data_IF_378469375135
#
_entry.id   IF_378469375135
#
_cell.length_a   1.000
_cell.length_b   1.000
_cell.length_c   1.000
_cell.angle_alpha   90.00
_cell.angle_beta   90.00
_cell.angle_gamma   90.00
#
_symmetry.space_group_name_H-M   'P 1'
#
loop_
_entity.id
_entity.type
_entity.pdbx_description
1 polymer ?
#
# COMPACT_ATOMS: atom_id res chain seq x y z
N UNK A 1 -11.09 -2.24 11.48
CA UNK A 1 -9.94 -2.02 10.90
C UNK A 1 -10.02 -1.58 9.24
N UNK A 2 -9.02 -1.11 9.41
CA UNK A 2 -8.10 -0.21 8.19
C UNK A 2 -8.47 -1.59 6.61
N UNK A 3 -9.40 -1.05 5.50
CA UNK A 3 -10.03 -2.34 5.15
C UNK A 3 -8.98 -2.97 3.98
N UNK A 4 -7.74 -3.37 3.89
CA UNK A 4 -7.04 -4.35 3.58
C UNK A 4 -5.73 -4.46 3.98
N UNK A 5 -5.46 -4.42 5.68
CA UNK A 5 -3.72 -4.74 5.52
C UNK A 5 -4.06 -6.08 6.78
N UNK A 6 -3.99 -7.65 6.45
CA UNK A 6 -4.62 -8.67 7.67
C UNK A 6 -3.86 -7.83 9.14
N UNK A 7 -4.03 -7.36 10.07
CA UNK A 7 -4.01 -7.08 11.34
C UNK A 7 -2.87 -8.06 12.02
N UNK A 8 -1.96 -7.87 11.84
CA UNK A 8 -1.10 -8.91 12.31
C UNK A 8 -1.25 -9.08 13.55
N UNK A 9 -1.72 -10.33 14.46
CA UNK A 9 -1.44 -11.04 15.92
C UNK A 9 -0.98 -9.69 17.11
N UNK A 10 -0.18 -9.64 16.46
CA UNK A 10 0.34 -8.65 17.60
C UNK A 10 0.32 -6.96 17.66
N UNK A 11 -0.06 -6.53 16.47
CA UNK A 11 -1.16 -5.14 16.57
C UNK A 11 -2.58 -5.50 17.82
N UNK A 12 -3.02 -6.14 17.45
CA UNK A 12 -4.36 -6.58 18.31
C UNK A 12 -3.68 -6.64 20.32
N UNK A 13 -2.30 -7.22 20.16
CA UNK A 13 -2.16 -7.67 21.69
C UNK A 13 -1.58 -5.90 21.78
N UNK A 14 -0.96 -5.38 20.99
CA UNK A 14 -0.30 -3.79 21.62
C UNK A 14 -1.24 -2.91 21.75
N UNK A 15 -2.23 -3.28 20.85
CA UNK A 15 -3.55 -2.01 20.88
C UNK A 15 -4.23 -2.17 22.60
N UNK A 16 -4.32 -3.31 22.79
CA UNK A 16 -4.90 -3.84 23.88
C UNK A 16 -4.29 -3.32 25.39
N UNK A 17 -2.64 -3.47 25.14
CA UNK A 17 -2.18 -3.17 26.31
C UNK A 17 -1.78 -1.07 26.44
N UNK A 18 -2.32 -1.01 24.84
CA UNK A 18 -1.93 0.47 25.25
C UNK A 18 -3.07 1.02 25.85
N UNK A 19 -4.63 0.48 25.60
CA UNK A 19 -5.92 0.99 26.31
C UNK A 19 -5.50 0.63 27.29
N UNK A 20 -5.11 -0.57 28.18
CA UNK A 20 -4.72 -0.32 29.61
C UNK A 20 -3.99 0.59 30.26
N UNK A 21 -2.96 0.63 29.60
CA UNK A 21 -1.76 1.80 30.23
C UNK A 21 -2.72 2.81 30.24
N UNK A 22 -3.35 3.12 28.83
CA UNK A 22 -4.55 4.74 29.06
C UNK A 22 -4.99 4.75 30.51
N UNK A 23 -5.85 3.60 30.29
CA UNK A 23 -7.04 3.62 31.53
C UNK A 23 -6.19 3.70 32.77
N UNK A 24 -4.98 3.31 33.26
CA UNK A 24 -4.52 3.39 33.81
C UNK A 24 -4.07 4.71 34.72
N UNK A 25 -3.05 5.59 33.88
CA UNK A 25 -2.89 6.58 33.55
C UNK A 25 -3.58 7.84 33.93
N UNK A 26 -4.68 7.41 33.55
CA UNK A 26 -6.52 8.00 33.87
C UNK A 26 -6.91 8.40 35.03
N UNK A 27 -6.64 6.89 35.15
CA UNK A 27 -6.90 6.87 36.84
C UNK A 27 -6.60 7.13 37.87
N UNK A 28 -5.07 7.65 37.34
CA UNK A 28 -4.18 8.14 38.24
C UNK A 28 -4.32 9.49 38.33
N UNK A 29 -4.00 10.13 37.48
CA UNK A 29 -4.39 12.06 37.39
C UNK A 29 -5.08 12.38 37.98
N UNK A 30 -6.66 11.44 38.56
CA UNK A 30 -8.06 11.73 38.82
C UNK A 30 -8.43 13.26 38.61
N UNK A 31 -8.16 13.43 37.21
CA UNK A 31 -8.41 15.20 36.43
C UNK A 31 -9.78 15.09 35.97
N UNK A 32 -10.46 15.95 35.87
CA UNK A 32 -11.94 15.94 35.89
C UNK A 32 -12.12 15.92 34.13
N UNK A 33 -12.71 15.33 33.30
CA UNK A 33 -12.93 15.37 32.20
C UNK A 33 -14.34 16.30 31.64
N UNK A 34 -14.18 17.00 30.37
CA UNK A 34 -15.27 18.06 29.79
C UNK A 34 -15.39 17.17 28.60
N UNK A 35 -16.95 16.43 29.02
CA UNK A 35 -18.02 15.57 27.78
C UNK A 35 -17.80 16.79 26.54
N UNK A 36 -17.46 16.17 25.49
CA UNK A 36 -17.85 16.48 23.90
C UNK A 36 -18.60 15.61 23.53
N UNK A 37 -19.20 15.79 22.42
CA UNK A 37 -20.36 15.08 21.74
C UNK A 37 -19.97 15.67 20.77
N UNK A 38 -19.44 14.43 19.77
CA UNK A 38 -19.08 14.88 18.03
C UNK A 38 -19.83 14.47 17.26
N UNK A 39 -20.71 15.26 16.56
CA UNK A 39 -21.95 14.76 15.56
C UNK A 39 -20.93 14.18 14.56
N UNK A 40 -21.57 13.34 13.06
CA UNK A 40 -21.08 12.86 12.36
C UNK A 40 -20.37 13.96 11.13
N UNK A 41 -19.77 13.93 10.93
CA UNK A 41 -18.45 14.82 10.05
C UNK A 41 -17.55 14.10 9.37
N UNK A 42 -17.90 14.33 7.92
CA UNK A 42 -17.38 13.71 7.20
C UNK A 42 -15.80 14.71 6.47
N UNK A 43 -15.46 15.81 6.40
CA UNK A 43 -14.12 16.10 6.33
C UNK A 43 -14.20 17.26 7.34
N UNK A 44 -12.54 17.81 7.48
CA UNK A 44 -12.34 18.78 8.24
C UNK A 44 -11.97 17.85 9.71
N UNK A 45 -11.43 18.98 10.38
CA UNK A 45 -12.25 18.47 12.20
C UNK A 45 -13.71 18.82 12.49
N UNK A 46 -13.60 17.55 13.76
CA UNK A 46 -14.95 17.57 13.94
C UNK A 46 -15.32 19.30 14.56
N UNK A 47 -16.21 19.48 14.95
CA UNK A 47 -16.55 20.50 15.71
C UNK A 47 -16.69 20.77 17.06
N UNK A 48 -16.01 21.61 17.43
CA UNK A 48 -15.22 22.02 18.65
C UNK A 48 -13.95 21.30 19.00
N UNK A 49 -13.05 20.93 18.06
CA UNK A 49 -12.00 20.26 17.65
C UNK A 49 -11.19 21.19 18.66
N UNK A 50 -9.96 21.22 19.34
CA UNK A 50 -9.12 22.55 19.60
C UNK A 50 -7.74 21.54 20.10
N UNK A 51 -6.61 21.78 19.29
CA UNK A 51 -5.11 21.22 19.17
C UNK A 51 -4.57 21.45 20.92
N UNK A 52 -5.16 22.48 21.71
CA UNK A 52 -4.74 22.62 22.66
C UNK A 52 -5.25 21.33 24.15
N UNK A 53 -6.39 20.64 23.11
CA UNK A 53 -6.64 19.35 24.22
C UNK A 53 -6.20 18.20 24.12
N UNK A 54 -6.19 17.23 25.08
CA UNK A 54 -6.01 15.45 24.39
C UNK A 54 -7.54 15.54 24.39
N UNK A 55 -8.01 14.28 23.90
CA UNK A 55 -9.15 13.87 23.86
C UNK A 55 -9.37 12.50 24.03
N UNK A 56 -9.90 11.57 24.93
CA UNK A 56 -10.26 10.32 25.15
C UNK A 56 -11.67 10.04 24.59
N UNK A 57 -11.66 8.86 23.71
CA UNK A 57 -13.02 8.41 22.66
C UNK A 57 -13.44 7.65 24.00
N UNK A 58 -14.68 7.95 24.64
CA UNK A 58 -15.56 7.11 25.39
C UNK A 58 -16.49 6.10 24.51
N UNK A 59 -17.03 6.92 23.51
CA UNK A 59 -18.24 6.28 22.67
C UNK A 59 -17.89 6.55 21.04
N UNK A 60 -17.96 5.30 20.47
CA UNK A 60 -17.77 5.21 19.17
C UNK A 60 -16.34 5.75 18.02
N UNK A 61 -16.40 6.37 17.28
CA UNK A 61 -14.72 6.33 16.32
C UNK A 61 -14.66 7.41 15.74
N UNK A 62 -13.48 8.16 15.82
CA UNK A 62 -13.10 9.32 14.94
C UNK A 62 -12.39 8.22 13.74
N UNK A 63 -12.45 8.98 12.50
CA UNK A 63 -11.20 8.60 11.49
C UNK A 63 -9.77 9.45 11.83
N UNK A 64 -8.66 9.49 11.73
CA UNK A 64 -7.17 10.06 11.29
C UNK A 64 -7.42 10.18 9.78
N UNK A 65 -7.14 11.38 9.33
CA UNK A 65 -6.90 11.76 8.04
C UNK A 65 -5.84 12.43 7.55
N UNK A 66 -4.95 12.02 6.67
CA UNK A 66 -3.85 13.26 6.15
C UNK A 66 -3.95 13.58 4.53
N UNK A 67 -4.48 14.82 3.87
CA UNK A 67 -4.90 14.81 2.03
C UNK A 67 -5.60 13.72 1.52
N UNK A 68 -6.61 13.79 2.36
CA UNK A 68 -8.16 13.53 2.05
C UNK A 68 -8.00 11.43 2.09
N UNK A 69 -7.05 10.58 2.57
CA UNK A 69 -6.38 9.71 3.16
C UNK A 69 -6.92 9.03 4.49
N UNK A 70 -7.93 8.40 4.52
CA UNK A 70 -8.37 7.94 6.14
C UNK A 70 -7.09 6.91 6.76
N UNK A 71 -6.12 7.41 7.18
CA UNK A 71 -4.98 6.93 7.93
C UNK A 71 -5.15 5.38 9.02
N UNK A 72 -6.02 5.65 9.52
CA UNK A 72 -6.25 4.69 10.90
C UNK A 72 -7.52 5.10 11.87
N UNK A 73 -8.52 4.27 12.47
CA UNK A 73 -9.69 4.91 13.07
C UNK A 73 -8.96 4.87 14.85
N UNK A 74 -9.27 5.75 14.97
CA UNK A 74 -9.49 5.90 16.81
C UNK A 74 -11.12 5.06 17.24
N UNK A 75 -10.09 4.18 18.28
CA UNK A 75 -11.87 3.50 18.68
C UNK A 75 -11.76 3.87 20.71
N UNK A 76 -13.08 3.43 21.38
CA UNK A 76 -12.71 3.56 22.56
C UNK A 76 -11.93 3.37 23.27
N UNK A 77 -11.43 3.98 24.35
CA UNK A 77 -10.13 3.90 25.00
C UNK A 77 -8.72 4.59 24.07
N UNK A 78 -8.75 4.48 23.42
CA UNK A 78 -8.06 5.78 22.45
C UNK A 78 -7.59 7.22 22.80
N UNK A 79 -6.29 7.48 22.86
CA UNK A 79 -6.51 8.75 23.04
C UNK A 79 -5.93 9.33 22.03
N UNK A 80 -6.74 10.37 21.58
CA UNK A 80 -5.76 11.59 20.29
C UNK A 80 -5.44 12.97 20.95
N UNK A 81 -4.21 12.28 20.98
CA UNK A 81 -2.70 13.75 20.58
C UNK A 81 -3.15 14.24 19.35
N UNK A 82 -3.84 15.85 19.39
CA UNK A 82 -3.60 16.58 18.48
C UNK A 82 -2.18 16.65 17.97
N UNK A 83 -1.93 16.59 16.32
CA UNK A 83 -0.69 17.18 15.61
C UNK A 83 -0.49 18.51 16.66
N UNK A 84 0.53 18.81 17.03
CA UNK A 84 0.70 20.01 17.73
C UNK A 84 1.59 20.43 16.29
N UNK A 85 1.34 20.56 14.86
CA UNK A 85 2.02 21.01 14.02
C UNK A 85 1.41 22.91 14.33
N UNK A 86 1.86 24.02 14.63
CA UNK A 86 1.47 25.11 14.74
C UNK A 86 2.09 25.66 13.43
N UNK A 87 1.77 25.27 12.32
CA UNK A 87 2.41 25.88 10.99
C UNK A 87 1.04 26.55 10.24
N UNK A 88 0.70 27.72 9.75
CA UNK A 88 -0.05 28.48 8.87
C UNK A 88 -0.26 27.72 7.65
N UNK A 89 -0.52 26.71 7.84
CA UNK A 89 -1.14 25.96 6.40
C UNK A 89 -1.70 24.33 6.82
N UNK A 90 -2.97 24.56 6.63
CA UNK A 90 -3.83 23.82 6.47
C UNK A 90 -4.09 23.12 5.96
N UNK A 91 -3.57 23.14 4.47
CA UNK A 91 -2.94 21.81 4.29
C UNK A 91 -1.87 20.14 4.60
N UNK A 92 -1.20 20.94 5.61
CA UNK A 92 -0.54 20.10 6.26
C UNK A 92 -0.97 19.93 7.16
N UNK A 93 -1.93 19.60 8.15
CA UNK A 93 -2.57 19.18 9.18
C UNK A 93 -3.23 17.93 8.82
N UNK A 94 -2.88 17.13 9.92
CA UNK A 94 -4.51 16.00 10.30
C UNK A 94 -5.62 16.36 10.64
N UNK A 95 -6.52 15.64 10.10
CA UNK A 95 -7.89 16.26 10.45
C UNK A 95 -8.14 14.92 10.89
N UNK A 96 -9.24 15.04 11.61
CA UNK A 96 -9.86 13.99 13.25
C UNK A 96 -11.34 14.33 12.80
N UNK A 97 -12.26 13.53 11.69
CA UNK A 97 -13.63 13.60 11.65
C UNK A 97 -13.98 12.11 12.52
N UNK A 98 -15.52 11.87 11.93
CA UNK A 98 -16.28 10.29 12.42
C UNK A 98 -17.26 10.49 11.61
N UNK A 99 -17.82 9.63 11.20
CA UNK A 99 -18.90 9.44 10.34
C UNK A 99 -20.24 9.11 10.59
N UNK A 100 -20.05 8.30 12.20
CA UNK A 100 -21.09 7.77 12.63
C UNK A 100 -21.65 8.76 13.86
N UNK A 101 -20.31 9.58 14.25
CA UNK A 101 -20.18 10.37 15.53
C UNK A 101 -19.67 9.68 16.87
N UNK A 102 -19.24 10.18 18.02
CA UNK A 102 -18.44 10.09 19.15
C UNK A 102 -18.70 11.25 20.23
N UNK A 103 -18.76 9.96 21.51
CA UNK A 103 -18.74 10.99 22.86
C UNK A 103 -17.16 11.15 23.26
N UNK A 104 -16.59 12.29 23.37
CA UNK A 104 -15.52 12.16 23.94
C UNK A 104 -14.99 12.67 25.44
N UNK A 105 -14.07 12.38 25.80
CA UNK A 105 -13.62 13.21 27.46
C UNK A 105 -12.52 14.20 26.78
N UNK A 106 -12.57 15.25 27.00
CA UNK A 106 -11.62 16.85 26.72
C UNK A 106 -10.69 16.88 27.60
N UNK A 107 -9.12 16.84 27.81
CA UNK A 107 -8.41 17.36 29.08
C UNK A 107 -7.62 18.27 28.62
N UNK A 108 -7.14 19.49 29.39
CA UNK A 108 -6.26 20.37 28.80
C UNK A 108 -5.50 20.26 28.87
N UNK A 109 -4.42 20.25 27.57
CA UNK A 109 -3.22 19.71 27.24
C UNK A 109 -2.16 20.28 28.70
N UNK A 110 -1.98 21.35 28.83
CA UNK A 110 -0.89 21.69 29.87
C UNK A 110 -1.13 20.90 31.33
N UNK A 111 -2.30 21.40 31.52
CA UNK A 111 -2.66 20.21 32.73
C UNK A 111 -2.70 19.31 33.11
N UNK A 112 -3.35 18.47 31.96
CA UNK A 112 -2.77 17.03 31.92
C UNK A 112 -1.02 16.38 31.82
N UNK A 113 0.00 17.36 31.58
CA UNK A 113 1.13 16.93 31.53
C UNK A 113 1.60 17.74 32.93
N UNK A 114 1.11 18.73 33.48
CA UNK A 114 1.72 19.09 34.78
C UNK A 114 1.18 18.29 36.04
N UNK A 115 0.18 17.23 35.77
CA UNK A 115 -0.41 16.60 36.09
C UNK A 115 0.48 15.07 36.44
N UNK A 116 1.03 14.68 35.17
CA UNK A 116 1.93 14.02 34.67
C UNK A 116 3.26 13.71 35.23
N UNK A 117 3.80 15.16 35.23
CA UNK A 117 5.34 15.09 36.05
C UNK A 117 5.36 15.72 36.99
N UNK A 118 4.42 15.73 38.07
CA UNK A 118 4.29 15.67 39.38
C UNK A 118 4.35 14.31 39.86
N UNK A 119 3.62 13.46 39.13
CA UNK A 119 4.09 11.87 40.02
C UNK A 119 5.14 11.12 38.94
N UNK A 120 6.22 10.51 39.58
CA UNK A 120 7.39 10.00 39.01
C UNK A 120 6.09 8.24 38.27
N UNK A 121 5.49 7.85 38.83
CA UNK A 121 4.64 7.00 38.23
C UNK A 121 3.68 6.94 37.21
N UNK A 122 3.04 7.85 37.42
CA UNK A 122 2.17 8.62 35.99
C UNK A 122 3.28 9.54 34.96
N UNK A 123 4.35 9.72 35.45
CA UNK A 123 5.47 10.28 34.40
C UNK A 123 6.09 8.96 33.41
N UNK A 124 6.18 7.61 34.34
CA UNK A 124 6.97 6.58 33.65
C UNK A 124 5.35 6.05 32.70
N UNK A 125 4.50 6.03 33.53
CA UNK A 125 3.13 5.31 32.39
C UNK A 125 2.74 6.18 31.37
N UNK A 126 3.16 7.38 31.46
CA UNK A 126 3.07 8.24 30.24
C UNK A 126 4.43 7.98 29.21
N UNK A 127 5.00 8.00 29.34
CA UNK A 127 6.22 7.57 28.52
C UNK A 127 6.04 6.05 28.08
N UNK A 128 5.68 5.08 29.18
CA UNK A 128 5.18 4.08 28.21
C UNK A 128 4.35 4.20 27.12
N UNK A 129 3.13 4.82 27.34
CA UNK A 129 1.82 5.17 26.59
C UNK A 129 2.55 5.55 25.25
N UNK A 130 3.67 6.64 25.19
CA UNK A 130 4.18 6.81 23.80
C UNK A 130 4.72 6.19 23.34
N UNK A 131 5.91 5.24 24.19
CA UNK A 131 6.45 4.46 23.34
C UNK A 131 6.06 2.81 22.48
N UNK A 132 4.58 3.05 23.21
CA UNK A 132 3.46 1.55 22.76
C UNK A 132 2.90 2.52 21.80
N UNK A 133 2.23 4.03 21.38
CA UNK A 133 1.63 4.63 20.44
C UNK A 133 2.74 4.88 19.58
N UNK A 134 4.18 4.74 19.67
CA UNK A 134 5.20 5.12 18.67
C UNK A 134 5.49 3.51 17.86
N UNK A 135 5.08 2.41 18.86
CA UNK A 135 5.06 1.10 18.35
C UNK A 135 4.18 0.89 17.00
N UNK A 136 2.86 1.53 17.56
CA UNK A 136 1.62 1.00 16.88
C UNK A 136 1.56 1.80 15.51
N UNK A 137 2.27 3.10 15.62
CA UNK A 137 2.45 3.95 14.17
C UNK A 137 3.07 3.81 13.49
N UNK A 138 4.39 3.26 14.22
CA UNK A 138 5.54 2.24 12.98
C UNK A 138 4.77 0.96 11.99
N UNK A 139 3.70 0.25 12.65
CA UNK A 139 3.05 -0.54 12.57
C UNK A 139 2.14 -0.28 10.78
N UNK A 140 1.62 0.44 11.87
CA UNK A 140 0.23 1.17 10.47
C UNK A 140 1.48 1.64 9.19
N UNK A 141 1.71 2.66 9.96
CA UNK A 141 3.43 3.17 8.93
C UNK A 141 4.17 1.81 8.06
N UNK A 142 4.04 0.74 8.68
CA UNK A 142 4.97 -0.09 7.36
C UNK A 142 3.76 -0.87 6.60
N UNK A 143 2.99 -1.19 6.99
CA UNK A 143 1.30 -1.34 6.51
C UNK A 143 1.11 -0.52 5.18
N UNK A 144 1.17 0.56 5.19
CA UNK A 144 1.05 1.61 3.92
C UNK A 144 2.19 2.01 3.07
N UNK A 145 3.40 1.23 3.82
CA UNK A 145 4.86 1.58 3.17
C UNK A 145 4.75 0.43 2.05
N UNK A 146 4.51 0.85 0.63
CA UNK A 146 4.94 -0.32 -0.46
C UNK A 146 6.49 -0.87 0.15
N UNK A 147 6.23 -2.69 0.22
CA UNK A 147 7.08 -3.01 0.59
C UNK A 147 7.79 -2.24 -0.71
N UNK A 148 9.73 -2.44 -0.85
CA UNK A 148 10.23 -1.85 -1.67
C UNK A 148 10.23 -2.97 -2.12
N UNK A 149 9.30 -3.16 -3.50
CA UNK A 149 10.01 -4.43 -4.30
C UNK A 149 10.89 -3.91 -4.80
N UNK A 150 12.37 -4.54 -4.68
CA UNK A 150 13.74 -4.82 -5.35
C UNK A 150 12.68 -4.60 -6.76
N UNK A 151 12.39 -3.51 -7.66
CA UNK A 151 12.23 -3.87 -9.09
C UNK A 151 13.53 -3.37 -9.60
N UNK A 152 14.15 -4.16 -9.27
CA UNK A 152 15.15 -4.77 -10.13
C UNK A 152 14.73 -6.17 -10.68
N UNK A 153 14.20 -6.34 -12.43
CA UNK A 153 14.35 -7.12 -13.09
C UNK A 153 15.03 -8.05 -12.68
N UNK A 154 15.31 -8.79 -13.18
CA UNK A 154 16.59 -10.07 -13.18
C UNK A 154 17.04 -9.89 -14.54
N UNK A 155 17.93 -9.00 -14.90
CA UNK A 155 18.39 -9.00 -16.09
C UNK A 155 19.24 -10.04 -16.55
N UNK A 156 19.25 -11.15 -17.58
CA UNK A 156 18.84 -12.27 -18.28
C UNK A 156 19.86 -11.59 -19.51
N UNK A 157 21.13 -12.46 -19.68
CA UNK A 157 21.84 -11.91 -21.16
C UNK A 157 21.59 -13.70 -22.08
N UNK A 158 20.92 -13.66 -23.06
CA UNK A 158 20.96 -14.94 -23.82
C UNK A 158 21.18 -14.31 -25.26
N UNK A 159 22.76 -15.52 -25.70
CA UNK A 159 23.14 -15.53 -27.14
C UNK A 159 22.23 -16.19 -27.77
N UNK A 160 22.61 -15.45 -29.43
CA UNK A 160 21.92 -16.20 -30.37
C UNK A 160 22.05 -17.61 -30.51
N UNK A 161 20.65 -17.83 -30.75
CA UNK A 161 20.05 -19.47 -30.27
C UNK A 161 19.56 -20.36 -29.17
N UNK A 162 19.96 -19.13 -27.95
CA UNK A 162 18.85 -20.02 -26.89
C UNK A 162 18.06 -19.46 -26.86
N UNK A 163 16.95 -20.60 -26.31
CA UNK A 163 15.42 -19.99 -25.98
C UNK A 163 15.36 -19.46 -25.00
N UNK A 164 14.63 -18.59 -24.35
CA UNK A 164 14.22 -17.88 -23.22
C UNK A 164 13.08 -18.29 -22.61
N UNK A 165 11.99 -18.50 -23.56
CA UNK A 165 10.50 -19.95 -23.06
C UNK A 165 10.73 -20.49 -24.20
N UNK A 166 10.15 -21.92 -23.25
CA UNK A 166 9.71 -22.78 -24.44
C UNK A 166 8.07 -23.16 -23.91
N UNK A 167 8.06 -24.14 -25.01
CA UNK A 167 6.16 -23.87 -25.42
C UNK A 167 6.04 -25.04 -24.70
N UNK A 168 4.61 -25.26 -23.98
CA UNK A 168 4.25 -25.99 -22.88
C UNK A 168 4.97 -25.98 -21.47
N UNK A 169 5.74 -24.85 -21.25
CA UNK A 169 6.27 -25.08 -19.65
C UNK A 169 5.20 -24.13 -18.98
N UNK A 170 4.89 -24.36 -17.64
CA UNK A 170 4.51 -23.10 -16.94
C UNK A 170 5.23 -22.18 -16.82
N UNK A 171 4.36 -20.86 -16.89
CA UNK A 171 4.94 -19.31 -17.13
C UNK A 171 4.88 -18.33 -16.50
N UNK A 172 5.77 -18.55 -14.85
CA UNK A 172 5.94 -17.90 -13.60
C UNK A 172 6.27 -16.48 -14.09
N UNK A 173 6.93 -15.88 -14.63
CA UNK A 173 7.68 -14.89 -15.19
C UNK A 173 7.24 -14.12 -16.80
N UNK A 174 6.82 -12.82 -16.98
CA UNK A 174 6.92 -11.99 -18.13
C UNK A 174 8.37 -11.26 -18.13
N UNK A 175 8.35 -11.14 -19.76
CA UNK A 175 9.76 -10.61 -19.95
C UNK A 175 9.52 -9.72 -20.89
N UNK A 176 10.58 -8.59 -20.61
CA UNK A 176 10.54 -7.04 -21.90
C UNK A 176 11.92 -7.17 -22.39
N UNK A 177 12.44 -7.20 -23.93
CA UNK A 177 13.32 -6.89 -24.62
C UNK A 177 13.87 -5.79 -24.56
N UNK A 178 15.07 -6.00 -23.87
CA UNK A 178 15.56 -4.23 -23.87
C UNK A 178 16.51 -3.94 -24.75
N UNK A 179 17.32 -5.20 -25.46
CA UNK A 179 17.91 -4.88 -26.44
C UNK A 179 17.75 -6.46 -27.25
N UNK A 180 18.11 -6.60 -28.51
CA UNK A 180 18.27 -7.63 -29.21
C UNK A 180 17.05 -7.71 -30.20
N UNK A 181 16.66 -9.02 -30.47
CA UNK A 181 15.89 -9.56 -31.20
C UNK A 181 15.85 -11.08 -31.34
N UNK A 182 14.41 -11.76 -30.74
CA UNK A 182 14.33 -13.14 -31.00
C UNK A 182 12.87 -13.41 -32.27
N UNK A 183 13.15 -15.12 -32.05
CA UNK A 183 11.98 -15.62 -32.90
C UNK A 183 11.16 -16.11 -32.02
N UNK A 184 9.54 -16.22 -32.80
CA UNK A 184 9.08 -17.24 -31.90
C UNK A 184 8.62 -18.60 -32.59
N UNK A 185 8.45 -19.18 -31.88
CA UNK A 185 8.20 -21.27 -32.77
C UNK A 185 6.94 -21.32 -32.18
N UNK A 186 6.07 -21.86 -32.94
CA UNK A 186 4.94 -22.85 -32.19
C UNK A 186 5.28 -24.38 -33.53
N UNK A 187 5.48 -25.24 -32.65
CA UNK A 187 6.18 -26.95 -33.19
C UNK A 187 7.22 -26.90 -33.61
N UNK A 188 8.25 -25.75 -33.46
CA UNK A 188 9.59 -25.44 -34.31
C UNK A 188 9.11 -24.76 -35.85
N UNK A 189 7.63 -24.09 -35.69
CA UNK A 189 7.62 -23.26 -37.36
C UNK A 189 7.53 -22.11 -36.30
N UNK A 190 8.20 -21.00 -37.47
CA UNK A 190 8.52 -19.67 -36.95
C UNK A 190 7.19 -19.17 -37.45
N UNK A 191 6.27 -18.19 -36.51
CA UNK A 191 5.27 -17.57 -36.72
C UNK A 191 5.52 -16.21 -36.23
N UNK A 192 6.48 -15.62 -35.87
CA UNK A 192 6.39 -14.40 -35.52
C UNK A 192 8.11 -14.06 -35.10
N UNK A 193 8.33 -12.65 -34.50
CA UNK A 193 9.44 -12.12 -34.05
C UNK A 193 9.11 -11.13 -32.87
N UNK A 194 10.08 -10.91 -32.02
CA UNK A 194 10.25 -10.16 -30.89
C UNK A 194 10.97 -9.25 -30.50
N UNK A 195 11.50 -8.33 -30.74
CA UNK A 195 12.58 -6.87 -30.65
C UNK A 195 12.21 -5.89 -29.66
N UNK A 196 12.84 -5.17 -29.84
CA UNK A 196 13.06 -4.16 -28.63
C UNK A 196 12.11 -3.37 -27.88
N UNK A 197 12.16 -3.21 -26.82
CA UNK A 197 10.75 -2.73 -26.16
C UNK A 197 9.68 -3.55 -26.30
N UNK A 198 9.42 -4.83 -26.65
CA UNK A 198 8.51 -5.42 -26.55
C UNK A 198 8.04 -6.18 -25.38
N UNK A 199 7.26 -6.44 -24.64
CA UNK A 199 6.75 -7.26 -23.56
C UNK A 199 6.31 -8.90 -24.60
N UNK A 200 6.70 -9.55 -23.85
CA UNK A 200 6.52 -11.34 -24.17
C UNK A 200 6.58 -12.10 -22.77
N UNK A 201 5.46 -13.50 -22.98
CA UNK A 201 5.47 -14.40 -22.00
C UNK A 201 4.11 -13.80 -21.29
N UNK A 202 3.46 -12.61 -21.43
CA UNK A 202 2.51 -12.21 -20.76
C UNK A 202 0.92 -12.96 -20.47
N UNK A 203 0.67 -13.53 -21.67
CA UNK A 203 -0.14 -14.35 -21.81
C UNK A 203 -0.40 -15.63 -20.69
N UNK A 204 0.82 -16.43 -20.67
CA UNK A 204 0.90 -17.86 -19.32
C UNK A 204 0.59 -17.39 -18.08
N UNK A 205 1.41 -15.73 -17.88
CA UNK A 205 1.80 -15.54 -16.65
C UNK A 205 -0.04 -15.00 -16.27
N UNK A 206 -0.76 -14.05 -16.87
CA UNK A 206 -2.13 -13.63 -16.84
C UNK A 206 -3.01 -14.83 -16.86
N UNK A 207 -3.18 -15.58 -17.50
CA UNK A 207 -4.15 -16.98 -17.86
C UNK A 207 -4.21 -17.83 -17.33
N UNK A 208 -2.65 -18.21 -16.02
CA UNK A 208 -2.07 -19.39 -15.70
C UNK A 208 -2.53 -20.71 -16.24
N UNK A 209 -2.02 -20.38 -18.07
CA UNK A 209 -1.95 -21.72 -19.10
C UNK A 209 -0.16 -21.73 -19.34
N UNK A 210 -0.14 -22.89 -19.98
CA UNK A 210 1.03 -23.32 -20.46
C UNK A 210 1.40 -22.02 -21.17
N UNK A 211 2.94 -22.09 -21.49
CA UNK A 211 3.34 -21.22 -22.64
C UNK A 211 3.31 -21.74 -23.95
N UNK A 212 2.24 -20.87 -24.82
CA UNK A 212 1.64 -20.53 -26.11
C UNK A 212 3.17 -21.35 -27.52
N UNK A 213 4.00 -20.85 -26.98
CA UNK A 213 5.23 -20.52 -28.15
C UNK A 213 7.02 -20.47 -27.21
N UNK A 214 7.32 -21.22 -27.75
CA UNK A 214 9.34 -21.18 -27.45
C UNK A 214 9.37 -19.61 -28.00
N UNK A 215 10.07 -18.97 -27.61
CA UNK A 215 10.96 -17.69 -27.87
C UNK A 215 12.37 -17.81 -27.88
N UNK A 216 12.83 -17.97 -28.83
CA UNK A 216 14.61 -18.38 -29.56
C UNK A 216 15.16 -16.58 -29.79
N UNK A 217 16.57 -17.03 -29.05
CA UNK A 217 17.26 -15.62 -29.14
C UNK A 217 17.73 -15.17 -30.59
N UNK A 218 17.89 -14.48 -31.67
CA UNK A 218 18.24 -14.71 -32.92
C UNK A 218 19.45 -13.72 -32.94
N UNK A 219 20.05 -12.54 -32.12
CA UNK A 219 20.59 -12.36 -31.47
C UNK A 219 21.00 -12.49 -29.94
N UNK A 220 22.24 -11.57 -29.50
CA UNK A 220 22.82 -11.47 -28.36
C UNK A 220 21.00 -10.48 -27.56
N UNK A 221 20.29 -11.08 -26.83
CA UNK A 221 19.43 -10.70 -25.73
C UNK A 221 19.49 -10.25 -25.05
N UNK A 222 19.30 -8.54 -24.33
CA UNK A 222 18.94 -8.26 -23.25
C UNK A 222 17.71 -8.48 -22.23
N UNK A 223 17.51 -9.12 -21.88
CA UNK A 223 15.94 -9.67 -21.49
C UNK A 223 15.96 -9.33 -19.87
N UNK A 224 15.10 -8.29 -19.40
CA UNK A 224 14.36 -8.05 -18.14
C UNK A 224 13.32 -9.03 -17.80
N UNK A 225 13.68 -9.85 -16.74
CA UNK A 225 12.62 -10.95 -16.37
C UNK A 225 11.99 -10.74 -15.09
N UNK A 226 10.58 -10.42 -15.00
CA UNK A 226 9.98 -9.78 -14.25
C UNK A 226 8.44 -11.28 -13.48
N UNK A 227 8.98 -11.18 -11.98
CA UNK A 227 8.02 -12.44 -11.88
C UNK A 227 6.64 -12.07 -11.90
N UNK A 228 5.81 -12.64 -12.48
CA UNK A 228 4.32 -12.66 -12.46
C UNK A 228 3.59 -11.44 -11.42
N UNK A 229 3.58 -11.83 -9.82
CA UNK A 229 3.36 -11.17 -9.03
C UNK A 229 3.78 -9.58 -8.86
N UNK A 230 4.74 -9.51 -9.19
CA UNK A 230 5.25 -8.22 -9.60
C UNK A 230 4.99 -7.24 -10.40
N UNK A 231 4.75 -8.21 -11.86
CA UNK A 231 4.41 -7.27 -13.00
C UNK A 231 2.18 -6.93 -13.03
N UNK A 232 1.65 -7.73 -11.85
CA UNK A 232 0.47 -7.90 -11.62
C UNK A 232 0.85 -6.46 -10.76
N UNK A 233 1.45 -6.35 -9.80
CA UNK A 233 1.71 -4.97 -9.10
C UNK A 233 1.98 -3.73 -9.82
N UNK A 234 2.97 -4.16 -10.89
CA UNK A 234 3.05 -2.94 -11.58
C UNK A 234 2.65 -2.25 -12.39
N UNK A 235 1.50 -3.18 -12.83
CA UNK A 235 0.41 -2.70 -13.80
C UNK A 235 -0.86 -2.20 -12.74
N UNK A 236 -1.15 -2.41 -11.55
CA UNK A 236 -2.02 -1.97 -10.44
C UNK A 236 -1.09 -0.73 -10.51
N UNK A 237 0.16 -0.29 -9.74
CA UNK A 237 0.37 1.12 -10.18
C UNK A 237 0.63 1.97 -10.70
N UNK A 238 0.93 2.10 -12.41
CA UNK A 238 0.90 2.62 -13.20
C UNK A 238 0.55 2.29 -14.35
N UNK A 239 -0.91 2.54 -14.48
CA UNK A 239 -1.84 2.68 -15.30
C UNK A 239 -1.38 2.79 -16.87
N UNK A 240 -0.71 3.51 -17.29
CA UNK A 240 0.08 4.08 -18.23
C UNK A 240 1.37 2.93 -19.04
N UNK A 241 1.19 1.97 -18.78
CA UNK A 241 1.83 1.30 -18.77
C UNK A 241 1.23 0.15 -19.51
N UNK A 242 -0.11 -0.12 -18.89
CA UNK A 242 -1.10 -1.44 -18.88
C UNK A 242 -1.63 -0.73 -20.66
N UNK A 243 -2.04 0.50 -20.63
CA UNK A 243 -2.00 1.44 -22.07
C UNK A 243 -1.25 0.84 -23.39
N UNK A 244 0.19 1.01 -23.01
CA UNK A 244 0.49 0.70 -24.32
C UNK A 244 0.83 -0.55 -24.43
N UNK A 245 0.90 -2.14 -23.19
CA UNK A 245 1.02 -3.07 -23.55
C UNK A 245 -0.56 -3.59 -24.29
N UNK A 246 -1.57 -2.97 -24.05
CA UNK A 246 -2.73 -3.55 -24.63
C UNK A 246 -3.05 -3.14 -26.26
N UNK A 247 -2.03 -1.76 -26.25
CA UNK A 247 -2.60 -1.04 -27.85
C UNK A 247 -1.45 -2.12 -28.67
N UNK A 248 -0.04 -2.56 -27.97
CA UNK A 248 0.58 -3.45 -28.61
C UNK A 248 -0.18 -5.02 -29.18
N UNK A 249 -1.05 -5.81 -27.74
CA UNK A 249 -1.65 -6.86 -27.68
C UNK A 249 -2.48 -6.79 -29.57
N UNK A 250 -3.67 -5.37 -29.07
CA UNK A 250 -4.32 -5.21 -30.07
C UNK A 250 -3.28 -5.44 -31.57
N UNK A 251 -2.35 -4.24 -31.98
CA UNK A 251 -1.73 -4.47 -33.07
C UNK A 251 -1.00 -5.82 -33.79
N UNK A 252 -0.90 -7.11 -32.82
CA UNK A 252 -0.14 -8.18 -32.49
C UNK A 252 -1.12 -8.67 -33.78
N UNK A 253 -2.95 -8.93 -32.66
CA UNK A 253 -4.17 -9.51 -33.64
C UNK A 253 -4.21 -8.53 -34.98
N UNK A 254 -3.83 -7.41 -35.44
CA UNK A 254 -4.52 -7.20 -36.24
C UNK A 254 -3.41 -7.92 -37.26
N UNK A 255 -2.24 -7.41 -37.25
CA UNK A 255 -0.86 -8.24 -38.13
C UNK A 255 -1.17 -9.17 -38.04
N UNK A 256 -1.35 -10.74 -37.23
CA UNK A 256 -2.04 -11.80 -37.48
C UNK A 256 -3.05 -12.16 -38.25
N UNK A 257 -3.73 -11.43 -38.00
CA UNK A 257 -5.15 -11.28 -38.99
C UNK A 257 -4.87 -10.88 -40.52
N UNK A 258 -4.33 -9.94 -40.60
CA UNK A 258 -3.44 -9.46 -42.08
C UNK A 258 -2.58 -10.45 -43.04
N UNK A 259 -1.75 -11.67 -41.97
CA UNK A 259 -0.99 -12.48 -42.29
C UNK A 259 -1.88 -13.42 -43.04
N UNK A 260 -2.90 -14.01 -42.14
CA UNK A 260 -3.89 -14.70 -42.51
C UNK A 260 -5.14 -14.72 -43.41
N UNK A 261 -5.28 -13.75 -44.15
CA UNK A 261 -5.83 -12.93 -44.79
C UNK A 261 -4.85 -12.86 -46.38
N UNK A 262 -3.50 -12.71 -46.00
CA UNK A 262 -2.80 -12.96 -47.56
C UNK A 262 -2.47 -14.44 -47.67
N UNK A 263 -2.41 -15.18 -46.59
CA UNK A 263 -2.33 -16.84 -46.95
C UNK A 263 -3.67 -17.54 -48.12
N UNK A 264 -4.77 -16.67 -47.76
CA UNK A 264 -6.11 -17.31 -48.62
C UNK A 264 -5.94 -16.58 -49.90
N UNK A 265 -5.23 -15.85 -50.17
CA UNK A 265 -5.37 -15.34 -51.37
C UNK A 265 -4.05 -16.61 -52.55
#
# INVERSE_FOLDING_TARGET
MLANAEVARDFLVLGQHYKELVASLLASLEMPATPLQVAPTKRGNFPGFDPSQIYLIEQGSLAVRYHDRTLYLLEEGDLLLPDIAGGREEAAMVQYSSDIGATLNAYPALEFMHRVYRDPAATRQWTRILVTYAGLALRVAAAHTPADAETTPGFELYEAGQDIIRQGEYGDYVFHMSSGTAEVLVDSVVVGRIGQGEIFGAMAALTHAERSATVRAKTTCSVAKVPKEQFTELIKRNPATIHSLLVDMANAIVNLNQQLVSLRK
#
